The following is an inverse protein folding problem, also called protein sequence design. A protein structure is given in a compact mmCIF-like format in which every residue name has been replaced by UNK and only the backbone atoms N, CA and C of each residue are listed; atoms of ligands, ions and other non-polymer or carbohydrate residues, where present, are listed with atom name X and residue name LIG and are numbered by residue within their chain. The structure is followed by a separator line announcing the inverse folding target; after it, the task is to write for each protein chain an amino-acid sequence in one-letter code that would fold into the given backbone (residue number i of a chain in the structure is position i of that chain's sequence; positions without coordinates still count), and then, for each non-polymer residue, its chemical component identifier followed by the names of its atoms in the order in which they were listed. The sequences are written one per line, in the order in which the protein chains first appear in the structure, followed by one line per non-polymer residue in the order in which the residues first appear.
data_IF_107916068237
#
_entry.id   IF_107916068237
#
_cell.length_a   1.000
_cell.length_b   1.000
_cell.length_c   1.000
_cell.angle_alpha   90.00
_cell.angle_beta   90.00
_cell.angle_gamma   90.00
#
_symmetry.space_group_name_H-M   'P 1'
#
loop_
_entity.id
_entity.type
_entity.pdbx_description
1 polymer ?
#
# COMPACT_ATOMS: atom_id res chain seq x y z
N UNK A 1 -2.09 21.78 -3.38
CA UNK A 1 -3.08 22.07 -2.14
C UNK A 1 -2.26 20.55 -1.64
N UNK A 2 -1.43 20.82 -0.62
CA UNK A 2 -0.46 19.60 0.63
C UNK A 2 -1.59 18.73 0.72
N UNK A 3 -1.76 17.47 -0.15
CA UNK A 3 -2.22 16.83 0.34
C UNK A 3 -1.98 15.70 2.09
N UNK A 4 -2.54 16.13 3.45
CA UNK A 4 -2.54 15.59 4.48
C UNK A 4 -3.00 14.17 4.44
N UNK A 5 -1.65 13.45 4.99
CA UNK A 5 -2.38 12.18 4.95
C UNK A 5 -3.18 11.68 6.35
N UNK A 6 -3.65 10.58 5.64
CA UNK A 6 -4.70 10.23 7.21
C UNK A 6 -3.96 8.99 7.87
N UNK A 7 -4.02 8.77 9.28
CA UNK A 7 -3.56 8.02 10.09
C UNK A 7 -5.10 6.96 9.68
N UNK A 8 -5.28 5.82 9.32
CA UNK A 8 -6.67 5.48 9.70
C UNK A 8 -6.41 4.69 10.93
N UNK A 9 -7.18 4.17 11.38
CA UNK A 9 -7.76 2.91 12.52
C UNK A 9 -7.68 1.66 11.88
N UNK A 10 -6.60 0.80 12.12
CA UNK A 10 -6.73 -0.18 10.91
C UNK A 10 -7.56 -1.14 11.74
N UNK A 11 -8.34 -1.40 12.56
CA UNK A 11 -8.97 -2.36 13.17
C UNK A 11 -10.39 -1.98 13.02
N UNK A 12 -10.62 -0.21 12.42
CA UNK A 12 -12.19 -0.13 12.42
C UNK A 12 -12.48 -0.18 11.21
N UNK A 13 -10.83 0.58 10.07
CA UNK A 13 -11.21 0.68 8.72
C UNK A 13 -10.59 -0.62 7.76
N UNK A 14 -10.13 -1.38 8.15
CA UNK A 14 -9.78 -2.55 7.46
C UNK A 14 -9.86 -4.11 8.35
N UNK A 15 -9.73 -4.14 9.50
CA UNK A 15 -9.69 -5.09 10.53
C UNK A 15 -8.57 -5.97 10.53
N UNK A 16 -9.25 -7.30 10.04
CA UNK A 16 -7.59 -8.31 9.57
C UNK A 16 -7.12 -8.10 8.08
N UNK A 17 -5.85 -7.89 7.92
CA UNK A 17 -4.93 -7.82 6.68
C UNK A 17 -4.29 -8.86 6.55
N UNK A 18 -4.43 -10.20 5.22
CA UNK A 18 -3.90 -11.14 4.70
C UNK A 18 -3.60 -10.58 3.38
N UNK A 19 -2.04 -11.41 3.22
CA UNK A 19 -1.70 -11.40 2.15
C UNK A 19 -2.03 -11.93 0.87
N UNK A 20 -2.21 -10.87 -0.41
CA UNK A 20 -3.19 -11.51 -1.72
C UNK A 20 -2.21 -11.44 -2.92
N UNK A 21 -1.08 -10.51 -2.84
CA UNK A 21 0.12 -10.66 -3.64
C UNK A 21 0.86 -9.54 -4.28
N UNK A 22 1.93 -10.15 -5.02
CA UNK A 22 3.21 -8.90 -5.38
C UNK A 22 1.90 -7.55 -6.37
N UNK A 23 2.47 -6.37 -5.68
CA UNK A 23 2.65 -5.23 -6.89
C UNK A 23 3.36 -4.88 -7.52
N UNK A 24 3.62 -3.27 -7.51
CA UNK A 24 4.44 -2.86 -8.64
C UNK A 24 5.92 -2.42 -7.52
N UNK A 25 6.85 -2.38 -8.26
CA UNK A 25 8.08 -1.72 -7.74
C UNK A 25 8.29 -0.39 -7.83
N UNK A 26 8.14 0.61 -6.90
CA UNK A 26 8.00 1.98 -7.36
C UNK A 26 9.49 2.31 -7.28
N UNK A 27 9.58 3.16 -8.36
CA UNK A 27 11.14 3.90 -8.32
C UNK A 27 11.13 5.53 -8.64
N UNK A 28 12.12 6.33 -7.94
CA UNK A 28 12.44 7.42 -8.60
C UNK A 28 13.27 7.72 -9.43
N UNK A 29 13.63 8.51 -9.63
CA UNK A 29 14.65 9.23 -10.98
C UNK A 29 14.27 9.11 -12.56
N UNK A 30 15.54 9.03 -13.33
CA UNK A 30 15.43 8.63 -14.56
C UNK A 30 16.75 8.36 -15.15
N UNK A 31 16.24 7.37 -15.94
CA UNK A 31 17.30 6.62 -16.90
C UNK A 31 17.94 5.78 -16.09
N UNK A 32 19.75 5.95 -16.02
CA UNK A 32 20.76 5.43 -14.72
C UNK A 32 20.63 5.53 -13.70
N UNK A 33 20.15 6.58 -12.89
CA UNK A 33 20.19 7.33 -11.68
C UNK A 33 18.66 6.96 -11.20
N UNK A 34 17.97 5.48 -11.44
CA UNK A 34 16.72 5.18 -10.81
C UNK A 34 16.83 4.38 -9.50
N UNK A 35 16.27 4.98 -8.44
CA UNK A 35 16.01 4.48 -7.15
C UNK A 35 15.39 3.22 -7.05
N UNK A 36 14.99 1.86 -6.18
CA UNK A 36 14.09 2.10 -5.51
C UNK A 36 13.24 2.31 -4.19
N UNK A 37 12.58 2.83 -4.40
CA UNK A 37 11.56 3.78 -3.01
C UNK A 37 11.14 2.84 -2.50
N UNK A 38 10.44 2.08 -2.72
CA UNK A 38 9.15 1.14 -1.96
C UNK A 38 8.82 0.07 -3.14
N UNK A 39 7.91 -1.17 -2.98
CA UNK A 39 7.42 -2.21 -3.37
C UNK A 39 5.62 -2.30 -2.72
N UNK A 40 4.54 -2.39 -3.99
CA UNK A 40 3.37 -2.50 -3.22
C UNK A 40 3.36 -3.77 -3.41
N UNK A 41 2.37 -3.65 -2.04
CA UNK A 41 1.64 -5.19 -2.31
C UNK A 41 -0.03 -5.57 -2.16
N UNK A 42 -0.41 -5.96 -2.63
CA UNK A 42 -1.70 -6.77 -2.25
C UNK A 42 -2.41 -7.13 -1.22
N UNK A 43 -3.37 -6.42 -0.04
CA UNK A 43 -3.17 -7.32 1.14
C UNK A 43 -5.61 -7.61 1.02
N UNK A 44 -5.42 -8.44 1.39
CA UNK A 44 -7.41 -8.46 1.72
C UNK A 44 -7.67 -8.39 3.15
N UNK A 45 -8.98 -7.25 2.82
CA UNK A 45 -9.51 -7.27 4.12
C UNK A 45 -10.60 -7.74 4.90
N UNK A 46 -10.68 -8.20 6.09
CA UNK A 46 -11.95 -8.67 6.60
C UNK A 46 -13.32 -7.91 6.02
N UNK A 47 -12.98 -6.79 6.46
CA UNK A 47 -13.96 -5.70 5.95
C UNK A 47 -14.10 -5.20 4.87
N UNK A 48 -13.39 -4.75 4.01
CA UNK A 48 -13.12 -4.55 2.64
C UNK A 48 -13.04 -5.73 2.17
N UNK A 49 -13.89 -6.63 2.01
CA UNK A 49 -14.06 -7.71 0.79
C UNK A 49 -14.36 -7.60 -0.82
N UNK A 50 -14.42 -6.52 -1.12
CA UNK A 50 -14.51 -6.40 -2.61
C UNK A 50 -13.78 -5.83 -3.29
N UNK A 51 -12.29 -5.19 -2.81
CA UNK A 51 -11.54 -4.71 -3.24
C UNK A 51 -10.33 -4.72 -2.27
N UNK A 52 -9.23 -5.71 -3.14
CA UNK A 52 -7.87 -5.58 -2.70
C UNK A 52 -7.17 -4.15 -2.28
N UNK A 53 -6.98 -4.15 -1.35
CA UNK A 53 -5.86 -2.86 -0.92
C UNK A 53 -4.37 -2.44 -1.21
N UNK A 54 -4.61 -1.60 -1.64
CA UNK A 54 -2.47 -1.24 -2.18
C UNK A 54 -1.93 -0.91 -0.64
N UNK A 55 -0.96 -1.61 -0.38
CA UNK A 55 -0.25 -1.14 0.57
C UNK A 55 1.51 -1.22 0.11
N UNK A 56 1.91 0.11 -0.08
CA UNK A 56 3.16 0.88 -0.43
C UNK A 56 4.38 0.34 0.84
N UNK A 57 5.44 -0.40 0.76
CA UNK A 57 6.20 -0.53 1.57
C UNK A 57 7.56 0.12 1.10
N UNK A 58 8.34 1.43 2.38
CA UNK A 58 9.42 1.32 2.05
C UNK A 58 10.63 0.74 1.76
N UNK A 59 11.42 1.02 1.14
CA UNK A 59 12.36 0.22 0.31
C UNK A 59 13.58 -0.04 1.32
N UNK A 60 13.41 0.60 2.45
CA UNK A 60 14.16 0.73 4.22
C UNK A 60 13.46 -0.85 4.57
N UNK A 61 12.87 -1.75 4.52
CA UNK A 61 12.03 -2.62 4.59
C UNK A 61 12.65 -3.54 4.38
N UNK A 62 13.49 -3.57 2.92
CA UNK A 62 13.65 -4.63 2.14
C UNK A 62 12.69 -5.10 1.77
N UNK A 63 12.98 -6.42 0.36
CA UNK A 63 12.05 -7.40 -0.31
C UNK A 63 11.61 -8.39 0.75
N UNK A 64 9.88 -8.19 1.08
CA UNK A 64 9.32 -9.16 1.30
C UNK A 64 8.48 -10.64 0.92
N UNK A 65 8.97 -11.63 1.54
CA UNK A 65 8.37 -12.85 1.19
C UNK A 65 6.78 -13.55 1.50
N UNK A 66 5.96 -13.75 1.36
CA UNK A 66 4.84 -13.88 2.38
C UNK A 66 4.57 -15.13 1.70
N UNK A 67 3.74 -15.71 2.18
CA UNK A 67 2.34 -16.74 1.98
C UNK A 67 1.14 -16.66 1.52
N UNK A 68 0.93 -16.81 0.93
CA UNK A 68 -0.71 -16.83 0.04
C UNK A 68 -1.39 -16.52 1.54
N UNK A 69 -2.36 -16.01 1.56
CA UNK A 69 -3.42 -15.72 2.53
C UNK A 69 -2.75 -15.54 4.40
N UNK A 70 -1.57 -15.55 4.26
CA UNK A 70 -0.40 -14.65 5.73
C UNK A 70 -0.94 -13.79 6.42
N UNK A 71 -1.72 -13.88 7.72
CA UNK A 71 -1.96 -12.74 8.03
C UNK A 71 -0.77 -11.36 8.39
N UNK A 72 -0.81 -10.39 8.25
CA UNK A 72 0.15 -9.29 8.34
C UNK A 72 -0.34 -8.16 8.94
N UNK A 73 0.70 -7.75 9.81
CA UNK A 73 0.13 -5.96 10.33
C UNK A 73 1.27 -4.85 9.75
N UNK A 74 0.47 -3.99 9.05
CA UNK A 74 1.21 -2.53 8.77
C UNK A 74 1.84 -2.01 9.79
N UNK A 75 2.66 -1.50 10.23
CA UNK A 75 3.78 -0.84 10.69
C UNK A 75 3.94 0.97 9.99
N UNK A 76 3.35 1.61 11.15
CA UNK A 76 3.41 3.29 10.68
C UNK A 76 2.31 3.95 9.99
N UNK A 77 1.12 2.99 9.58
CA UNK A 77 0.38 2.97 8.55
C UNK A 77 -0.30 4.72 8.18
N UNK A 78 -0.48 5.26 6.75
CA UNK A 78 -0.61 6.33 6.40
C UNK A 78 -1.71 5.76 5.55
N UNK A 79 -2.62 6.49 4.97
CA UNK A 79 -3.17 6.54 3.72
C UNK A 79 -3.34 8.00 3.10
N UNK A 80 -2.98 7.99 1.76
CA UNK A 80 -2.70 8.79 1.07
C UNK A 80 -4.24 8.83 -0.43
N UNK A 81 -4.87 9.34 -0.49
CA UNK A 81 -5.65 9.61 -1.57
C UNK A 81 -4.87 10.40 -2.83
N UNK A 82 -4.55 9.63 -4.35
CA UNK A 82 -4.36 9.40 -5.16
C UNK A 82 -5.39 9.92 -6.36
N UNK A 83 -5.84 11.23 -6.74
CA UNK A 83 -6.92 12.00 -7.53
C UNK A 83 -5.67 11.34 -8.84
N UNK A 84 -6.64 11.17 -10.05
CA UNK A 84 -5.85 10.84 -11.03
C UNK A 84 -7.13 10.96 -12.55
N UNK A 85 -7.23 11.36 -13.71
CA UNK A 85 -8.06 11.61 -14.62
C UNK A 85 -7.79 10.61 -15.58
N UNK A 86 -9.04 10.07 -16.26
CA UNK A 86 -9.10 9.40 -17.60
C UNK A 86 -10.21 9.59 -18.22
N UNK A 87 -10.03 9.92 -19.69
CA UNK A 87 -11.29 10.95 -20.70
C UNK A 87 -12.02 11.72 -19.79
N UNK A 88 -11.70 12.48 -19.05
CA UNK A 88 -12.62 13.78 -18.08
C UNK A 88 -13.18 12.87 -17.09
N UNK A 89 -12.81 11.32 -16.51
CA UNK A 89 -13.69 11.16 -15.29
C UNK A 89 -12.95 11.16 -14.18
N UNK A 90 -12.81 12.01 -12.84
CA UNK A 90 -11.76 11.63 -12.02
C UNK A 90 -12.00 10.01 -11.39
N UNK A 91 -10.75 9.92 -11.21
CA UNK A 91 -10.84 8.69 -10.30
C UNK A 91 -10.11 9.23 -9.11
N UNK A 92 -10.40 8.04 -7.74
CA UNK A 92 -9.27 8.03 -6.70
C UNK A 92 -9.23 6.93 -6.15
N UNK A 93 -7.63 6.66 -5.94
CA UNK A 93 -7.21 5.52 -5.35
C UNK A 93 -6.52 6.13 -3.84
N UNK A 94 -6.99 4.93 -2.87
CA UNK A 94 -6.41 5.19 -1.51
C UNK A 94 -5.06 4.21 -1.59
N UNK A 95 -4.29 4.89 -1.19
CA UNK A 95 -3.15 3.67 -0.71
C UNK A 95 -2.13 4.07 0.13
N UNK A 96 -2.33 2.65 0.67
CA UNK A 96 -1.61 2.57 2.45
C UNK A 96 -0.05 2.63 2.01
N UNK A 97 0.03 3.49 2.71
CA UNK A 97 1.93 3.42 3.04
C UNK A 97 1.96 3.08 4.32
N UNK A 98 3.15 2.57 3.89
CA UNK A 98 3.75 1.89 5.91
C UNK A 98 5.50 1.99 5.96
N UNK A 99 5.78 1.65 7.01
CA UNK A 99 6.94 1.47 7.10
C UNK A 99 7.67 0.02 6.52
N UNK A 100 7.00 -0.91 7.33
CA UNK A 100 6.51 -2.17 6.75
C UNK A 100 5.58 -3.00 7.24
N UNK A 101 6.22 -4.09 6.99
CA UNK A 101 4.54 -5.30 6.68
C UNK A 101 5.81 -6.10 7.75
N UNK A 102 4.87 -6.97 8.70
CA UNK A 102 5.04 -8.09 9.40
C UNK A 102 3.93 -8.93 10.20
N UNK A 103 4.43 -10.19 10.26
CA UNK A 103 3.89 -11.63 10.51
C UNK A 103 2.97 -10.87 11.61
N UNK A 104 1.12 -11.18 11.77
CA UNK A 104 0.21 -10.75 12.74
C UNK A 104 0.23 -11.20 13.84
#
# INVERSE_FOLDING_TARGET
MELKFVVPNMVETFGKLSYAGEGEILTEGYGRNTTVIGRSYHLYSSKQRADDIEVVVGAEAGEKDFDQDQPLKAVNPHLVAKGYEIENRGFTDYVLYVDDLVKA
#
